data_IF_749270264724
#
_entry.id   IF_749270264724
#
_cell.length_a   1.000
_cell.length_b   1.000
_cell.length_c   1.000
_cell.angle_alpha   90.00
_cell.angle_beta   90.00
_cell.angle_gamma   90.00
#
_symmetry.space_group_name_H-M   'P 1'
#
loop_
_entity.id
_entity.type
_entity.pdbx_description
1 polymer ?
#
# COMPACT_ATOMS: atom_id res chain seq x y z
N UNK A 1 -32.20 32.11 22.43
CA UNK A 1 -31.40 32.30 21.30
C UNK A 1 -31.58 31.20 20.28
N UNK A 2 -32.07 30.86 19.07
CA UNK A 2 -31.92 29.48 18.53
C UNK A 2 -31.18 29.31 17.46
N UNK A 3 -30.08 27.84 18.00
CA UNK A 3 -28.97 27.65 17.42
C UNK A 3 -29.23 27.74 16.12
N UNK A 4 -28.26 28.06 15.43
CA UNK A 4 -27.64 28.76 13.85
C UNK A 4 -27.56 27.49 13.23
N UNK A 5 -27.97 27.12 12.32
CA UNK A 5 -27.66 25.45 11.20
C UNK A 5 -25.88 25.29 11.57
N UNK A 6 -25.23 24.47 12.39
CA UNK A 6 -24.32 24.22 12.63
C UNK A 6 -23.93 24.43 14.52
N UNK A 7 -24.69 25.34 14.98
CA UNK A 7 -24.09 25.15 16.80
C UNK A 7 -25.01 24.16 17.09
N UNK A 8 -24.34 23.97 18.23
CA UNK A 8 -24.60 22.95 19.33
C UNK A 8 -26.06 22.84 19.99
N UNK A 9 -26.82 21.51 20.48
CA UNK A 9 -27.79 21.55 20.90
C UNK A 9 -27.63 22.63 22.44
N UNK A 10 -28.59 22.76 23.28
CA UNK A 10 -28.53 23.97 24.73
C UNK A 10 -28.26 22.09 25.45
N UNK A 11 -28.01 21.18 25.57
CA UNK A 11 -28.19 19.98 25.78
C UNK A 11 -26.36 19.25 25.69
N UNK A 12 -26.16 19.95 24.72
CA UNK A 12 -24.65 19.32 24.65
C UNK A 12 -23.81 20.71 24.78
N UNK A 13 -24.70 21.63 25.03
CA UNK A 13 -24.02 23.01 25.84
C UNK A 13 -23.76 22.96 27.19
N UNK A 14 -24.91 22.13 28.16
CA UNK A 14 -24.67 22.27 29.11
C UNK A 14 -23.93 21.10 30.22
N UNK A 15 -23.29 20.00 28.80
CA UNK A 15 -21.99 19.32 29.09
C UNK A 15 -21.02 19.57 28.36
N UNK A 16 -20.55 20.91 27.64
CA UNK A 16 -19.46 21.20 27.48
C UNK A 16 -18.73 21.29 28.11
N UNK A 17 -16.88 20.08 28.01
CA UNK A 17 -16.24 20.37 28.10
C UNK A 17 -15.04 20.30 27.85
N UNK A 18 -13.87 20.75 28.30
CA UNK A 18 -12.24 20.47 27.31
C UNK A 18 -11.59 19.08 27.50
N UNK A 19 -11.51 18.73 26.24
CA UNK A 19 -10.79 17.37 26.01
C UNK A 19 -9.40 17.34 26.36
N UNK A 20 -8.77 16.68 27.41
CA UNK A 20 -7.83 16.64 28.26
C UNK A 20 -6.59 15.65 27.32
N UNK A 21 -5.78 16.00 26.58
CA UNK A 21 -5.27 14.87 25.78
C UNK A 21 -5.00 14.89 24.19
N UNK A 22 -4.35 14.21 23.26
CA UNK A 22 -4.09 13.90 21.96
C UNK A 22 -5.37 13.96 21.64
N UNK A 23 -5.83 15.25 20.85
CA UNK A 23 -7.33 15.17 20.01
C UNK A 23 -6.70 14.33 18.38
N UNK A 24 -7.56 13.11 17.93
CA UNK A 24 -7.32 12.49 17.01
C UNK A 24 -6.35 12.12 16.51
N UNK A 25 -5.83 11.59 17.67
CA UNK A 25 -4.28 11.00 17.25
C UNK A 25 -3.79 9.99 16.50
N UNK A 26 -2.53 9.95 15.23
CA UNK A 26 -2.42 8.99 14.29
C UNK A 26 -2.19 8.12 14.45
N UNK A 27 -3.01 6.92 14.77
CA UNK A 27 -2.10 5.70 15.24
C UNK A 27 -1.91 4.62 13.80
N UNK A 28 -1.27 4.24 14.51
CA UNK A 28 -0.70 3.18 13.16
C UNK A 28 -0.88 1.66 13.46
N UNK A 29 -2.91 1.57 13.19
CA UNK A 29 -3.86 0.52 13.66
C UNK A 29 -3.38 -0.68 12.89
N UNK A 30 -2.65 -1.94 13.15
CA UNK A 30 -2.19 -3.06 12.31
C UNK A 30 -3.81 -3.66 12.27
N UNK A 31 -4.01 -3.70 11.09
CA UNK A 31 -4.90 -5.08 10.52
C UNK A 31 -4.73 -6.25 11.48
N UNK A 32 -6.13 -7.13 12.11
CA UNK A 32 -5.91 -8.20 12.11
C UNK A 32 -6.13 -9.12 11.05
N UNK A 33 -5.74 -10.14 10.66
CA UNK A 33 -5.48 -11.21 9.72
C UNK A 33 -6.12 -11.84 10.01
N UNK A 34 -7.21 -12.62 9.11
CA UNK A 34 -8.07 -14.16 9.80
C UNK A 34 -7.13 -15.35 9.06
N UNK A 35 -6.92 -16.25 10.05
CA UNK A 35 -6.47 -17.18 9.03
C UNK A 35 -7.35 -18.13 8.49
N UNK A 36 -6.79 -18.06 7.49
CA UNK A 36 -7.51 -18.76 5.78
C UNK A 36 -6.60 -19.95 5.44
N UNK A 37 -7.16 -20.79 4.88
CA UNK A 37 -6.09 -22.36 4.39
C UNK A 37 -5.67 -22.09 3.49
N UNK A 38 -4.03 -22.55 3.46
CA UNK A 38 -3.65 -22.40 2.20
C UNK A 38 -3.64 -23.24 0.87
N UNK A 39 -4.23 -22.04 -0.26
CA UNK A 39 -4.48 -22.77 -1.45
C UNK A 39 -3.59 -23.22 -2.37
N UNK A 40 -3.82 -24.14 -3.45
CA UNK A 40 -2.56 -24.92 -3.61
C UNK A 40 -2.03 -23.99 -4.65
N UNK A 41 -2.54 -23.14 -5.17
CA UNK A 41 -1.24 -21.88 -5.55
C UNK A 41 -0.23 -21.11 -4.97
N UNK A 42 -1.08 -20.69 -3.68
CA UNK A 42 -0.10 -20.24 -2.51
C UNK A 42 1.22 -21.29 -2.60
N UNK A 43 0.99 -22.77 -2.41
CA UNK A 43 1.98 -23.55 -2.29
C UNK A 43 2.92 -23.67 -2.91
N UNK A 44 2.36 -23.49 -4.22
CA UNK A 44 3.35 -23.71 -5.87
C UNK A 44 4.03 -22.22 -5.46
N UNK A 45 3.88 -21.25 -5.40
CA UNK A 45 4.52 -19.91 -5.54
C UNK A 45 5.69 -20.06 -4.53
N UNK A 46 6.96 -20.31 -5.55
CA UNK A 46 8.19 -20.26 -5.26
C UNK A 46 8.75 -18.79 -4.81
N UNK A 47 8.36 -18.08 -4.14
CA UNK A 47 8.40 -16.48 -3.46
C UNK A 47 10.11 -16.31 -3.69
N UNK A 48 10.57 -17.08 -2.94
CA UNK A 48 12.29 -16.65 -3.15
C UNK A 48 12.77 -16.72 -4.68
N UNK A 49 12.66 -17.40 -5.73
CA UNK A 49 12.96 -17.18 -6.85
C UNK A 49 12.20 -16.25 -7.23
N UNK A 50 11.12 -16.02 -7.53
CA UNK A 50 10.46 -15.03 -7.62
C UNK A 50 11.42 -13.47 -8.00
N UNK A 51 11.07 -13.07 -6.30
CA UNK A 51 12.48 -12.09 -5.68
C UNK A 51 13.62 -11.81 -6.85
N UNK A 52 14.46 -13.37 -6.39
CA UNK A 52 15.70 -13.27 -7.17
C UNK A 52 15.28 -12.76 -8.93
N UNK A 53 14.64 -13.61 -9.64
CA UNK A 53 13.77 -13.11 -10.83
C UNK A 53 13.88 -11.64 -11.26
N UNK A 54 12.95 -11.15 -10.51
CA UNK A 54 12.68 -9.62 -10.28
C UNK A 54 14.14 -8.97 -10.34
N UNK A 55 14.91 -9.17 -9.33
CA UNK A 55 16.16 -8.56 -8.82
C UNK A 55 17.43 -8.72 -10.26
N UNK A 56 16.70 -9.60 -10.67
CA UNK A 56 17.89 -10.27 -12.39
C UNK A 56 17.04 -9.39 -13.50
N UNK A 57 16.16 -9.30 -13.34
CA UNK A 57 15.76 -8.72 -14.49
C UNK A 57 15.34 -7.24 -14.34
N UNK A 58 15.49 -6.61 -12.72
CA UNK A 58 16.17 -5.09 -12.59
C UNK A 58 17.81 -4.75 -13.36
N UNK A 59 18.78 -5.93 -12.69
CA UNK A 59 19.63 -5.94 -13.31
C UNK A 59 20.16 -6.14 -14.83
N UNK A 60 19.71 -6.85 -15.60
CA UNK A 60 19.99 -6.97 -16.97
C UNK A 60 19.07 -6.21 -18.26
N UNK A 61 18.07 -5.31 -17.39
CA UNK A 61 17.09 -4.83 -18.36
C UNK A 61 18.00 -3.90 -19.46
N UNK A 62 19.06 -3.37 -19.33
CA UNK A 62 20.20 -2.29 -19.92
C UNK A 62 20.86 -3.52 -20.86
N UNK A 63 20.96 -4.06 -20.61
CA UNK A 63 22.33 -5.00 -20.71
C UNK A 63 21.20 -6.41 -21.86
N UNK A 64 19.63 -6.46 -22.16
CA UNK A 64 19.15 -7.08 -22.76
C UNK A 64 18.51 -6.00 -23.71
N UNK A 65 18.74 -4.80 -23.31
CA UNK A 65 17.89 -3.67 -24.36
C UNK A 65 18.84 -3.68 -25.29
N UNK A 66 20.38 -3.20 -25.05
CA UNK A 66 21.16 -3.08 -25.95
C UNK A 66 21.14 -4.42 -26.75
N UNK A 67 21.41 -5.42 -25.99
CA UNK A 67 21.79 -6.77 -27.05
C UNK A 67 21.01 -6.77 -28.29
N UNK A 68 19.37 -6.77 -27.56
CA UNK A 68 18.27 -6.66 -28.90
C UNK A 68 18.41 -5.50 -29.90
N UNK A 69 19.05 -4.27 -29.68
CA UNK A 69 19.12 -3.28 -30.40
C UNK A 69 20.36 -3.77 -31.89
N UNK A 70 21.07 -4.51 -31.06
CA UNK A 70 22.61 -4.49 -32.14
C UNK A 70 22.05 -5.75 -32.63
N UNK A 71 21.26 -6.70 -32.53
CA UNK A 71 20.61 -7.52 -33.01
C UNK A 71 19.48 -7.35 -34.36
N UNK A 72 18.61 -6.19 -33.92
CA UNK A 72 17.80 -5.21 -34.84
C UNK A 72 18.94 -4.67 -36.10
N UNK A 73 19.87 -4.62 -35.75
CA UNK A 73 20.81 -3.49 -36.51
C UNK A 73 21.72 -5.09 -37.39
N UNK A 74 21.82 -5.75 -36.88
CA UNK A 74 22.54 -7.42 -37.68
C UNK A 74 21.69 -7.49 -38.71
N UNK A 75 20.27 -7.96 -38.21
CA UNK A 75 19.23 -8.49 -38.95
C UNK A 75 18.36 -7.31 -40.33
N UNK A 76 19.21 -6.41 -40.00
CA UNK A 76 18.77 -5.12 -41.13
C UNK A 76 20.00 -4.85 -42.14
N UNK A 77 20.96 -5.49 -41.72
CA UNK A 77 22.51 -5.39 -42.81
C UNK A 77 22.61 -6.67 -43.89
#
# INVERSE_FOLDING_TARGET
MVPKAGDSTPEELANATQVQGDYLPIVREKPIMELVKLTSEMKSFKAYDKIRLERTNKRHAGARAKRASEAEKEEKK
#
